data_IF_261492139528
#
_entry.id   IF_261492139528
#
_cell.length_a   1.000
_cell.length_b   1.000
_cell.length_c   1.000
_cell.angle_alpha   90.00
_cell.angle_beta   90.00
_cell.angle_gamma   90.00
#
_symmetry.space_group_name_H-M   'P 1'
#
loop_
_entity.id
_entity.type
_entity.pdbx_description
1 polymer ?
#
# COMPACT_ATOMS: atom_id res chain seq x y z
N UNK A 1 52.74 13.39 -8.16
CA UNK A 1 51.83 13.73 -9.08
C UNK A 1 50.73 12.43 -8.45
N UNK A 2 49.82 12.95 -7.33
CA UNK A 2 48.67 11.83 -7.06
C UNK A 2 47.27 12.16 -8.15
N UNK A 3 46.94 11.03 -8.49
CA UNK A 3 45.72 11.28 -9.29
C UNK A 3 44.67 11.45 -8.57
N UNK A 4 43.54 12.25 -8.80
CA UNK A 4 42.76 12.55 -8.06
C UNK A 4 41.64 11.76 -7.86
N UNK A 5 41.22 11.85 -7.02
CA UNK A 5 40.43 10.82 -5.74
C UNK A 5 39.64 10.64 -7.05
N UNK A 6 38.63 9.46 -7.55
CA UNK A 6 37.38 8.59 -8.68
C UNK A 6 36.14 9.18 -7.98
N UNK A 7 35.40 10.11 -8.41
CA UNK A 7 34.53 10.65 -8.04
C UNK A 7 33.35 9.54 -7.81
N UNK A 8 33.01 8.72 -6.89
CA UNK A 8 31.90 7.77 -6.91
C UNK A 8 30.89 8.50 -7.45
N UNK A 9 30.46 8.07 -8.75
CA UNK A 9 28.82 8.38 -8.99
C UNK A 9 28.07 7.57 -8.23
N UNK A 10 27.32 7.75 -6.92
CA UNK A 10 25.86 7.15 -6.91
C UNK A 10 25.23 7.21 -8.01
N UNK A 11 24.76 6.60 -8.93
CA UNK A 11 23.79 6.73 -10.01
C UNK A 11 22.60 6.50 -8.84
N UNK A 12 21.94 7.16 -8.44
CA UNK A 12 20.42 7.64 -7.84
C UNK A 12 19.53 7.17 -8.67
N UNK A 13 19.51 5.58 -8.82
CA UNK A 13 18.35 4.47 -9.93
C UNK A 13 17.42 4.19 -9.47
N UNK A 14 16.60 5.23 -9.53
CA UNK A 14 15.16 5.06 -9.42
C UNK A 14 14.77 4.19 -9.44
N UNK A 15 14.02 2.99 -8.49
CA UNK A 15 13.88 1.93 -8.19
C UNK A 15 12.34 2.22 -8.55
N UNK A 16 11.91 1.20 -9.66
CA UNK A 16 10.90 1.19 -10.36
C UNK A 16 9.49 0.24 -9.68
N UNK A 17 9.98 -0.61 -8.81
CA UNK A 17 9.62 -1.17 -7.93
C UNK A 17 8.81 -0.69 -6.57
N UNK A 18 9.62 0.08 -6.19
CA UNK A 18 9.25 1.24 -5.08
C UNK A 18 8.49 2.06 -5.62
N UNK A 19 8.52 2.80 -6.62
CA UNK A 19 7.62 3.60 -7.55
C UNK A 19 5.84 3.13 -7.55
N UNK A 20 6.12 1.85 -8.26
CA UNK A 20 4.63 0.63 -8.08
C UNK A 20 4.58 1.02 -6.95
N UNK A 21 5.33 0.54 -5.88
CA UNK A 21 4.50 0.16 -4.63
C UNK A 21 3.87 1.45 -3.78
N UNK A 22 4.67 2.62 -4.07
CA UNK A 22 3.31 3.89 -3.53
C UNK A 22 2.30 4.08 -4.50
N UNK A 23 2.77 3.78 -5.79
CA UNK A 23 1.35 4.29 -6.82
C UNK A 23 0.32 3.66 -6.11
N UNK A 24 0.46 1.77 -5.83
CA UNK A 24 -0.12 0.76 -5.33
C UNK A 24 -0.87 1.69 -4.12
N UNK A 25 0.00 1.92 -2.38
CA UNK A 25 0.04 2.32 -1.38
C UNK A 25 -1.31 3.71 -1.66
N UNK A 26 -1.25 4.56 -2.83
CA UNK A 26 -1.98 5.43 -3.30
C UNK A 26 -2.93 5.23 -3.50
N UNK A 27 -3.02 4.27 -4.41
CA UNK A 27 -4.46 3.72 -5.12
C UNK A 27 -5.47 3.15 -4.25
N UNK A 28 -4.33 2.49 -3.15
CA UNK A 28 -5.83 1.81 -2.34
C UNK A 28 -5.85 2.91 -1.21
N UNK A 29 -5.35 3.99 -1.00
CA UNK A 29 -6.19 4.97 0.00
C UNK A 29 -7.32 5.91 -0.63
N UNK A 30 -7.32 6.25 -2.16
CA UNK A 30 -8.13 6.60 -3.09
C UNK A 30 -9.80 5.60 -2.87
N UNK A 31 -9.30 4.45 -2.97
CA UNK A 31 -10.46 3.60 -3.26
C UNK A 31 -11.43 3.31 -1.89
N UNK A 32 -10.24 3.27 -0.67
CA UNK A 32 -11.18 3.53 0.40
C UNK A 32 -12.06 4.95 0.26
N UNK A 33 -11.68 6.07 0.00
CA UNK A 33 -12.61 7.82 0.16
C UNK A 33 -13.53 7.18 -0.84
N UNK A 34 -13.55 6.13 -2.23
CA UNK A 34 -14.13 6.03 -2.92
C UNK A 34 -15.83 5.27 -1.76
N UNK A 35 -15.67 4.59 -0.82
CA UNK A 35 -16.48 3.78 0.09
C UNK A 35 -16.59 2.24 -0.98
N UNK A 36 -15.84 1.87 -1.96
CA UNK A 36 -15.52 0.67 -2.38
C UNK A 36 -15.27 -0.31 -1.82
N UNK A 37 -14.99 -0.47 -0.49
CA UNK A 37 -14.91 -1.39 0.26
C UNK A 37 -16.02 -1.91 1.37
N UNK A 38 -17.08 -0.43 1.48
CA UNK A 38 -18.24 -0.90 2.13
C UNK A 38 -18.99 -1.86 1.16
N UNK A 39 -18.48 -1.04 -0.05
CA UNK A 39 -19.74 -2.09 -1.23
C UNK A 39 -18.86 -3.51 -0.95
N UNK A 40 -18.00 -3.77 -0.68
CA UNK A 40 -17.50 -5.32 -1.32
C UNK A 40 -17.89 -5.82 0.13
N UNK A 41 -18.26 -5.52 1.00
CA UNK A 41 -19.04 -6.16 1.94
C UNK A 41 -20.78 -6.32 2.61
N UNK A 42 -21.32 -5.73 1.58
CA UNK A 42 -22.56 -5.63 1.32
C UNK A 42 -23.54 -6.71 1.56
N UNK A 43 -24.49 -6.71 2.15
CA UNK A 43 -25.53 -7.86 2.87
C UNK A 43 -25.82 -9.10 1.36
N UNK A 44 -25.49 -7.97 0.26
CA UNK A 44 -26.10 -9.00 -1.37
C UNK A 44 -24.67 -9.88 -1.35
N UNK A 45 -23.53 -9.45 -0.78
CA UNK A 45 -22.15 -10.63 -0.82
C UNK A 45 -21.64 -11.39 0.18
N UNK A 46 -23.08 -11.25 1.49
CA UNK A 46 -22.51 -11.96 2.46
C UNK A 46 -22.26 -13.32 2.02
N UNK A 47 -21.55 -14.16 2.74
CA UNK A 47 -20.91 -15.50 2.78
C UNK A 47 -19.99 -16.04 1.56
N UNK A 48 -20.30 -14.83 0.86
CA UNK A 48 -19.28 -14.94 -0.60
C UNK A 48 -18.03 -14.92 -0.56
N UNK A 49 -16.90 -16.07 -1.12
CA UNK A 49 -15.60 -15.36 -1.16
C UNK A 49 -15.42 -13.59 -1.54
N UNK A 50 -16.07 -13.00 -2.13
CA UNK A 50 -16.47 -11.50 -2.70
C UNK A 50 -15.84 -10.80 -1.41
N UNK A 51 -17.01 -11.24 -0.35
CA UNK A 51 -17.24 -10.32 0.95
C UNK A 51 -15.62 -10.75 1.82
N UNK A 52 -15.43 -12.05 1.91
CA UNK A 52 -14.37 -11.98 2.67
C UNK A 52 -13.02 -11.21 2.36
N UNK A 53 -12.78 -11.32 0.80
CA UNK A 53 -11.65 -10.15 0.68
C UNK A 53 -12.45 -8.79 1.07
N UNK A 54 -13.33 -8.29 0.50
CA UNK A 54 -13.76 -6.88 1.27
C UNK A 54 -13.26 -6.79 3.01
N UNK A 55 -13.35 -7.99 3.69
CA UNK A 55 -13.39 -7.63 5.24
C UNK A 55 -11.86 -7.29 4.93
N UNK A 56 -10.79 -7.67 4.67
CA UNK A 56 -9.66 -7.37 4.50
C UNK A 56 -9.20 -6.40 4.38
N UNK A 57 -10.24 -5.15 3.66
CA UNK A 57 -9.89 -3.51 3.31
C UNK A 57 -10.68 -3.34 4.37
N UNK A 58 -11.06 -3.59 5.53
CA UNK A 58 -11.77 -2.51 6.58
C UNK A 58 -10.90 -2.55 8.04
N UNK A 59 -10.57 -1.50 8.44
CA UNK A 59 -9.73 -1.92 9.72
C UNK A 59 -10.55 -2.49 10.96
N UNK A 60 -9.64 -3.64 11.25
CA UNK A 60 -9.98 -4.13 12.33
C UNK A 60 -9.80 -3.56 13.80
N UNK A 61 -10.94 -3.45 14.36
CA UNK A 61 -11.04 -2.85 16.14
C UNK A 61 -9.70 -3.21 16.97
N UNK A 62 -8.68 -2.70 17.12
CA UNK A 62 -7.90 -2.21 18.27
C UNK A 62 -6.61 -3.58 18.08
N UNK A 63 -7.27 -4.63 18.18
CA UNK A 63 -6.45 -6.24 18.58
C UNK A 63 -6.59 -6.66 17.23
N UNK A 64 -6.18 -6.40 16.42
CA UNK A 64 -6.47 -7.39 14.90
C UNK A 64 -5.30 -7.16 13.97
N UNK A 65 -4.97 -7.72 12.87
CA UNK A 65 -4.46 -7.41 12.09
C UNK A 65 -5.27 -7.79 10.50
N UNK A 66 -5.55 -6.34 9.33
CA UNK A 66 -5.78 -6.86 8.30
C UNK A 66 -5.23 -6.38 7.37
N UNK A 67 -5.19 -6.82 6.16
CA UNK A 67 -4.36 -6.00 5.08
C UNK A 67 -4.59 -4.34 5.04
N UNK A 68 -5.58 -4.42 5.33
CA UNK A 68 -5.69 -2.62 5.23
C UNK A 68 -4.78 -1.52 6.37
N UNK A 69 -4.18 -2.22 7.48
CA UNK A 69 -4.40 -1.68 8.46
C UNK A 69 -2.81 -1.79 8.32
N UNK A 70 -1.96 -2.26 7.23
CA UNK A 70 -0.68 -1.79 6.21
C UNK A 70 -0.75 -1.29 5.56
N UNK A 71 -1.80 -0.27 4.71
CA UNK A 71 -1.69 0.44 4.05
C UNK A 71 -1.41 2.33 4.61
N UNK A 72 -1.61 2.87 5.92
CA UNK A 72 -1.31 3.63 6.52
C UNK A 72 0.04 3.97 6.88
N UNK A 73 1.34 3.16 7.37
CA UNK A 73 1.86 2.39 7.75
C UNK A 73 3.21 2.68 6.57
N UNK A 74 2.70 2.29 5.41
CA UNK A 74 3.41 2.50 4.00
C UNK A 74 3.26 3.47 3.54
N UNK A 75 2.39 4.31 3.50
CA UNK A 75 2.19 5.53 3.43
C UNK A 75 2.48 6.77 3.56
N UNK A 76 2.90 6.11 4.66
CA UNK A 76 3.83 6.89 6.00
C UNK A 76 5.58 6.93 5.66
N UNK A 77 5.67 5.64 5.91
CA UNK A 77 6.96 5.62 5.91
C UNK A 77 7.78 4.77 4.40
N UNK A 78 7.60 4.60 3.41
CA UNK A 78 8.13 4.47 2.42
C UNK A 78 9.02 5.38 2.05
N UNK A 79 10.12 5.12 2.00
CA UNK A 79 11.06 6.35 0.98
C UNK A 79 12.29 5.85 0.49
#
# INVERSE_FOLDING_TARGET
METPPKSVNFSDERLLSLDLYRGLTMFLLIAEYTLIYDHLVSPEFAGTWIAAIGQQFHHHPWHGLRFWDLVQPFFMFIV
#
